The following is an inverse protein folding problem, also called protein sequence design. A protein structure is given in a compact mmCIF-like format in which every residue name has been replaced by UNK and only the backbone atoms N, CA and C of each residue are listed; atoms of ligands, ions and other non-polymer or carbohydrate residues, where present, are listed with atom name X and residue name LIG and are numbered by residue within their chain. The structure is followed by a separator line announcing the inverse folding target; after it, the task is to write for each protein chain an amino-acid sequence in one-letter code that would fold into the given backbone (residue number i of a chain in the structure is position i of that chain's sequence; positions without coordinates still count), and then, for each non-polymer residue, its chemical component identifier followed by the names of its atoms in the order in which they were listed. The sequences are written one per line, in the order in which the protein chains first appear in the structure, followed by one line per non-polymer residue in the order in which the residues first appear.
data_IF_245436049517
#
_entry.id   IF_245436049517
#
_cell.length_a   1.000
_cell.length_b   1.000
_cell.length_c   1.000
_cell.angle_alpha   90.00
_cell.angle_beta   90.00
_cell.angle_gamma   90.00
#
_symmetry.space_group_name_H-M   'P 1'
#
loop_
_entity.id
_entity.type
_entity.pdbx_description
1 polymer ?
#
# COMPACT_ATOMS: atom_id res chain seq x y z
N UNK A 1 -0.15 -26.01 -19.10
CA UNK A 1 -1.23 -24.83 -19.62
C UNK A 1 0.01 -23.74 -20.17
N UNK A 2 0.15 -22.94 -21.23
CA UNK A 2 1.25 -22.42 -22.04
C UNK A 2 0.63 -20.79 -22.20
N UNK A 3 1.44 -19.70 -22.14
CA UNK A 3 0.56 -18.33 -22.12
C UNK A 3 0.42 -18.02 -23.61
N UNK A 4 -1.11 -17.92 -23.83
CA UNK A 4 -2.19 -17.61 -24.92
C UNK A 4 -1.89 -16.51 -25.62
N UNK A 5 -1.27 -16.47 -26.87
CA UNK A 5 -1.66 -14.94 -27.80
C UNK A 5 -3.11 -14.10 -27.54
N UNK A 6 -3.21 -12.62 -27.92
CA UNK A 6 -4.31 -12.39 -27.34
C UNK A 6 -4.08 -11.17 -28.70
N UNK A 7 -5.38 -11.02 -29.27
CA UNK A 7 -5.88 -9.93 -30.25
C UNK A 7 -5.70 -8.71 -29.27
N UNK A 8 -5.41 -7.55 -30.21
CA UNK A 8 -6.08 -6.05 -29.06
C UNK A 8 -7.86 -5.88 -29.35
N UNK A 9 -8.37 -6.81 -30.10
CA UNK A 9 -10.03 -6.20 -29.78
C UNK A 9 -10.48 -7.91 -29.08
N UNK A 10 -9.36 -8.62 -27.95
CA UNK A 10 -10.12 -10.03 -26.98
C UNK A 10 -11.08 -9.16 -26.21
N UNK A 11 -11.84 -9.58 -25.68
CA UNK A 11 -12.83 -9.41 -24.53
C UNK A 11 -11.98 -9.19 -23.32
N UNK A 12 -10.70 -9.80 -23.40
CA UNK A 12 -10.06 -9.44 -22.09
C UNK A 12 -9.16 -8.53 -22.15
N UNK A 13 -8.98 -8.05 -23.43
CA UNK A 13 -8.27 -6.92 -23.42
C UNK A 13 -9.24 -5.14 -23.14
N UNK A 14 -10.16 -5.74 -23.34
CA UNK A 14 -11.36 -4.85 -22.73
C UNK A 14 -11.50 -4.94 -21.11
N UNK A 15 -11.76 -6.25 -20.21
CA UNK A 15 -11.45 -6.17 -19.38
C UNK A 15 -10.66 -5.48 -18.31
N UNK A 16 -9.66 -5.98 -19.34
CA UNK A 16 -7.93 -5.44 -18.46
C UNK A 16 -7.93 -3.36 -18.59
N UNK A 17 -8.56 -3.12 -19.38
CA UNK A 17 -8.88 -1.59 -19.40
C UNK A 17 -9.58 -1.51 -18.35
N UNK A 18 -10.59 -1.99 -18.05
CA UNK A 18 -11.82 -1.64 -16.96
C UNK A 18 -11.22 -1.84 -15.50
N UNK A 19 -10.45 -2.61 -15.50
CA UNK A 19 -9.74 -2.92 -14.46
C UNK A 19 -8.56 -1.62 -14.29
N UNK A 20 -7.89 -1.46 -15.02
CA UNK A 20 -7.02 -0.47 -15.40
C UNK A 20 -7.62 0.98 -14.33
N UNK A 21 -9.12 1.32 -15.11
CA UNK A 21 -9.60 2.51 -15.07
C UNK A 21 -10.33 2.40 -13.42
N UNK A 22 -10.31 1.27 -12.69
CA UNK A 22 -10.80 1.54 -11.42
C UNK A 22 -11.99 1.23 -11.37
N UNK A 23 -12.73 0.46 -12.69
CA UNK A 23 -14.32 -0.38 -12.39
C UNK A 23 -14.46 -1.61 -12.12
N UNK A 24 -13.61 -2.21 -11.64
CA UNK A 24 -13.62 -3.33 -11.05
C UNK A 24 -12.99 -3.61 -9.58
N UNK A 25 -13.82 -2.81 -8.53
CA UNK A 25 -13.36 -2.75 -7.36
C UNK A 25 -12.66 -3.87 -6.63
N UNK A 26 -12.95 -4.94 -7.00
CA UNK A 26 -12.37 -6.73 -6.70
C UNK A 26 -11.51 -6.96 -6.76
N UNK A 27 -10.59 -6.13 -8.29
CA UNK A 27 -9.37 -6.38 -8.62
C UNK A 27 -8.60 -5.09 -8.87
N UNK A 28 -7.60 -5.59 -8.98
CA UNK A 28 -6.43 -4.08 -9.21
C UNK A 28 -5.28 -4.28 -10.02
N UNK A 29 -4.70 -3.73 -10.54
CA UNK A 29 -3.42 -3.70 -12.07
C UNK A 29 -2.34 -3.58 -11.79
N UNK A 30 -1.10 -4.41 -11.33
CA UNK A 30 -0.16 -4.56 -10.90
C UNK A 30 0.66 -4.25 -12.41
N UNK A 31 1.61 -2.70 -12.37
CA UNK A 31 2.67 -2.94 -13.35
C UNK A 31 4.00 -3.28 -12.88
N UNK A 32 4.91 -4.59 -13.87
CA UNK A 32 6.19 -4.37 -13.41
C UNK A 32 6.53 -6.14 -12.62
N UNK A 33 7.53 -6.41 -13.58
CA UNK A 33 8.05 -7.86 -13.03
C UNK A 33 8.34 -7.72 -11.20
N UNK A 34 9.45 -7.29 -10.82
CA UNK A 34 9.57 -6.75 -9.42
C UNK A 34 8.26 -6.91 -8.55
N UNK A 35 7.65 -5.93 -8.81
CA UNK A 35 6.77 -6.02 -7.76
C UNK A 35 5.75 -7.26 -7.77
N UNK A 36 4.95 -7.88 -9.30
CA UNK A 36 5.00 -9.26 -9.04
C UNK A 36 5.76 -10.32 -8.18
N UNK A 37 6.67 -10.38 -8.32
CA UNK A 37 7.78 -11.26 -7.72
C UNK A 37 7.42 -10.72 -6.42
N UNK A 38 7.63 -9.88 -5.65
CA UNK A 38 7.62 -9.53 -4.30
C UNK A 38 6.49 -10.13 -3.82
N UNK A 39 5.60 -9.69 -4.66
CA UNK A 39 3.90 -10.47 -4.17
C UNK A 39 4.09 -11.90 -4.43
N UNK A 40 4.37 -12.39 -5.44
CA UNK A 40 4.41 -13.93 -5.20
C UNK A 40 5.26 -14.77 -4.19
N UNK A 41 6.15 -13.82 -3.44
CA UNK A 41 7.39 -13.91 -2.68
C UNK A 41 6.40 -13.89 -1.18
N UNK A 42 5.40 -13.10 -1.15
CA UNK A 42 4.78 -13.20 -0.18
C UNK A 42 3.39 -13.66 0.08
N UNK A 43 3.28 -14.87 -1.05
CA UNK A 43 2.42 -15.84 -0.83
C UNK A 43 0.59 -15.01 -1.94
N UNK A 44 0.85 -14.25 -2.72
CA UNK A 44 -0.14 -13.08 -3.35
C UNK A 44 -0.41 -13.18 -4.36
N UNK A 45 -0.97 -14.09 -4.79
CA UNK A 45 -1.24 -14.72 -6.37
C UNK A 45 -2.19 -14.02 -7.23
N UNK A 46 -1.41 -13.81 -8.87
CA UNK A 46 -2.51 -12.92 -9.40
C UNK A 46 -3.21 -13.95 -10.11
N UNK A 47 -4.66 -13.66 -10.33
CA UNK A 47 -5.84 -14.30 -11.27
C UNK A 47 -5.16 -14.66 -12.93
N UNK A 48 -4.63 -13.09 -13.20
CA UNK A 48 -4.04 -13.11 -14.91
C UNK A 48 -3.06 -12.17 -15.01
N UNK A 49 -1.83 -12.94 -15.60
CA UNK A 49 -0.93 -11.96 -16.17
C UNK A 49 -0.50 -11.84 -17.59
N UNK A 50 -0.49 -10.49 -18.40
CA UNK A 50 -0.32 -10.20 -19.15
C UNK A 50 0.80 -9.79 -19.54
N UNK A 51 2.02 -10.37 -20.88
CA UNK A 51 3.09 -10.12 -21.25
C UNK A 51 3.68 -9.53 -22.81
N UNK A 52 4.35 -8.90 -23.01
CA UNK A 52 5.31 -9.05 -24.01
C UNK A 52 5.59 -9.94 -24.70
N UNK A 53 5.36 -10.52 -26.10
CA UNK A 53 6.16 -11.65 -26.35
C UNK A 53 7.29 -11.82 -26.01
N UNK A 54 8.23 -11.17 -26.22
CA UNK A 54 9.54 -11.83 -25.76
C UNK A 54 9.92 -11.84 -24.22
N UNK A 55 9.46 -11.19 -23.49
CA UNK A 55 9.24 -11.08 -22.16
C UNK A 55 8.70 -12.42 -21.50
N UNK A 56 6.97 -12.14 -22.01
CA UNK A 56 6.51 -14.35 -22.03
C UNK A 56 7.59 -15.46 -22.28
N UNK A 57 7.88 -15.20 -23.41
CA UNK A 57 8.89 -16.12 -23.96
C UNK A 57 10.44 -16.44 -22.89
N UNK A 58 11.17 -15.22 -22.46
CA UNK A 58 11.64 -15.56 -21.29
C UNK A 58 11.12 -16.12 -19.94
N UNK A 59 10.13 -15.70 -19.29
CA UNK A 59 9.40 -15.94 -18.44
C UNK A 59 8.57 -17.59 -18.36
N UNK A 60 8.22 -18.23 -19.86
CA UNK A 60 7.94 -19.15 -19.99
C UNK A 60 9.09 -20.45 -19.32
N UNK A 61 10.20 -20.14 -19.54
CA UNK A 61 11.36 -20.78 -19.45
C UNK A 61 11.94 -20.59 -17.72
N UNK A 62 11.39 -19.74 -17.45
CA UNK A 62 11.77 -19.60 -15.75
C UNK A 62 10.50 -20.70 -14.47
N UNK A 63 11.25 -21.37 -14.05
CA UNK A 63 10.70 -22.42 -13.07
C UNK A 63 9.46 -22.14 -12.46
N UNK A 64 9.43 -20.69 -11.99
CA UNK A 64 8.58 -20.05 -10.70
C UNK A 64 7.52 -19.60 -11.45
N UNK A 65 7.70 -18.85 -12.80
CA UNK A 65 6.39 -18.48 -14.03
C UNK A 65 5.71 -19.52 -14.74
N UNK A 66 6.89 -20.66 -14.40
CA UNK A 66 6.06 -21.92 -14.83
C UNK A 66 4.91 -22.44 -13.98
N UNK A 67 5.52 -22.40 -12.61
CA UNK A 67 4.47 -23.00 -11.62
C UNK A 67 3.31 -21.91 -11.42
N UNK A 68 3.86 -20.82 -11.76
CA UNK A 68 2.30 -19.55 -11.97
C UNK A 68 1.26 -19.97 -12.52
N UNK A 69 1.92 -20.38 -14.23
CA UNK A 69 1.34 -20.36 -15.21
C UNK A 69 -0.12 -21.46 -15.13
N UNK A 70 0.23 -22.35 -14.19
CA UNK A 70 -1.01 -23.40 -13.27
C UNK A 70 -1.80 -23.22 -12.52
N UNK A 71 -1.29 -21.68 -12.29
CA UNK A 71 -2.30 -21.30 -11.27
C UNK A 71 -2.79 -19.47 -11.77
N UNK A 72 -2.74 -19.07 -12.57
CA UNK A 72 -3.06 -18.27 -13.09
C UNK A 72 -3.16 -17.95 -14.58
N UNK A 73 -3.89 -17.36 -15.40
CA UNK A 73 -4.30 -17.57 -16.77
C UNK A 73 -3.00 -16.87 -17.25
N UNK A 74 -1.99 -16.88 -18.21
CA UNK A 74 -0.98 -16.28 -18.47
C UNK A 74 -1.84 -15.79 -20.13
N UNK A 75 -1.27 -14.87 -20.56
CA UNK A 75 -1.64 -13.77 -21.89
C UNK A 75 -0.31 -13.21 -22.18
N UNK A 76 -0.24 -13.14 -23.87
CA UNK A 76 0.62 -12.52 -24.65
C UNK A 76 -0.18 -11.75 -25.28
N UNK A 77 0.47 -10.00 -24.98
CA UNK A 77 -0.07 -8.89 -25.95
C UNK A 77 1.47 -8.11 -26.64
N UNK A 78 0.55 -7.39 -27.67
CA UNK A 78 1.88 -6.64 -28.28
C UNK A 78 2.07 -5.28 -27.49
N UNK A 79 3.52 -5.03 -27.11
CA UNK A 79 4.21 -4.28 -26.33
C UNK A 79 3.03 -2.68 -26.72
N UNK A 80 2.36 -2.56 -27.49
CA UNK A 80 1.84 -1.02 -28.11
C UNK A 80 -0.01 -1.43 -27.18
N UNK A 81 -0.34 -2.37 -26.90
CA UNK A 81 -1.47 -2.86 -26.33
C UNK A 81 -1.16 -2.35 -25.05
N UNK A 82 0.18 -3.11 -24.48
CA UNK A 82 0.55 -3.29 -22.83
C UNK A 82 0.43 -1.83 -22.43
N UNK A 83 1.32 -1.15 -23.14
CA UNK A 83 1.85 0.26 -23.10
C UNK A 83 0.65 1.17 -22.67
N UNK A 84 -0.97 1.40 -23.77
CA UNK A 84 -1.54 1.85 -23.36
C UNK A 84 -2.52 1.38 -22.28
N UNK A 85 -2.41 0.09 -21.54
CA UNK A 85 -3.03 -0.21 -20.14
C UNK A 85 -2.30 -0.18 -19.14
N UNK A 86 -1.02 0.10 -19.25
CA UNK A 86 -0.40 0.21 -18.01
C UNK A 86 -0.46 1.67 -17.01
N UNK A 87 -0.36 1.54 -16.23
CA UNK A 87 -0.60 2.56 -15.14
C UNK A 87 0.41 3.46 -15.42
N UNK A 88 1.56 3.23 -15.61
CA UNK A 88 2.51 3.65 -15.50
C UNK A 88 3.62 4.50 -17.55
N UNK A 89 4.18 5.48 -17.33
CA UNK A 89 4.33 6.26 -18.85
C UNK A 89 5.41 5.01 -19.44
N UNK A 90 6.58 4.33 -18.50
CA UNK A 90 7.10 3.44 -18.98
C UNK A 90 7.03 2.37 -18.44
N UNK A 91 5.70 1.33 -19.39
CA UNK A 91 6.25 -0.12 -18.29
C UNK A 91 7.14 -0.67 -18.66
N UNK A 92 7.63 -2.14 -18.26
CA UNK A 92 8.16 -3.43 -18.27
C UNK A 92 7.64 -4.33 -18.99
N UNK A 93 6.99 -4.14 -19.53
CA UNK A 93 6.17 -5.12 -20.38
C UNK A 93 5.47 -6.34 -19.61
N UNK A 94 5.06 -6.09 -18.60
CA UNK A 94 4.55 -7.07 -17.78
C UNK A 94 3.10 -6.19 -16.99
N UNK A 95 1.97 -6.44 -16.76
CA UNK A 95 1.37 -6.32 -16.25
C UNK A 95 0.28 -7.78 -15.29
N UNK A 96 0.04 -7.69 -14.14
CA UNK A 96 -0.60 -8.68 -13.63
C UNK A 96 -2.18 -8.26 -12.84
N UNK A 97 -3.08 -8.74 -12.78
CA UNK A 97 -4.41 -9.02 -12.47
C UNK A 97 -4.72 -9.32 -11.14
N UNK A 98 -4.71 -8.93 -9.82
CA UNK A 98 -4.95 -9.59 -8.47
C UNK A 98 -6.27 -8.98 -7.93
N UNK A 99 -6.37 -10.04 -6.76
CA UNK A 99 -7.84 -9.59 -6.50
C UNK A 99 -7.54 -8.80 -4.86
N UNK A 100 -8.70 -7.57 -5.16
CA UNK A 100 -8.14 -7.11 -3.88
C UNK A 100 -9.07 -7.87 -2.79
N UNK A 101 -8.01 -7.63 -1.23
CA UNK A 101 -8.19 -8.52 -0.24
C UNK A 101 -9.71 -7.61 0.41
N UNK A 102 -10.87 -8.33 0.73
CA UNK A 102 -11.86 -7.47 0.94
C UNK A 102 -12.06 -8.39 2.84
N UNK A 103 -11.36 -7.20 3.26
CA UNK A 103 -10.85 -7.03 5.37
C UNK A 103 -12.19 -6.18 5.78
N UNK A 104 -12.64 -7.00 6.71
CA UNK A 104 -14.33 -6.57 6.92
C UNK A 104 -13.80 -5.93 8.46
N UNK A 105 -12.57 -6.02 9.16
CA UNK A 105 -12.35 -5.61 10.85
C UNK A 105 -10.44 -5.99 10.36
N UNK A 106 -9.80 -4.65 11.38
CA UNK A 106 -8.89 -5.51 11.72
C UNK A 106 -8.51 -5.32 13.16
N UNK A 107 -7.73 -5.93 13.90
CA UNK A 107 -7.17 -5.86 14.96
C UNK A 107 -5.83 -6.06 15.81
N UNK A 108 -5.44 -5.19 16.35
CA UNK A 108 -3.59 -4.82 17.33
C UNK A 108 -3.67 -3.79 17.48
N UNK A 109 -2.52 -3.60 18.02
CA UNK A 109 -2.29 -2.38 19.23
C UNK A 109 -2.54 -1.27 18.39
N UNK A 110 -1.61 -1.27 17.01
CA UNK A 110 -1.41 -0.17 16.95
C UNK A 110 -2.05 0.02 15.36
N UNK A 111 -3.31 1.16 15.36
CA UNK A 111 -4.07 1.08 13.91
C UNK A 111 -3.93 2.73 13.45
N UNK A 112 -3.96 2.50 11.97
CA UNK A 112 -4.12 4.02 11.31
C UNK A 112 -5.08 4.41 10.41
N UNK A 113 -5.83 5.40 11.07
CA UNK A 113 -7.07 6.31 10.57
C UNK A 113 -6.58 7.20 9.17
N UNK A 114 -7.26 6.99 8.34
CA UNK A 114 -7.13 7.90 6.88
C UNK A 114 -8.13 9.00 6.71
N UNK A 115 -8.06 10.00 7.34
CA UNK A 115 -8.98 11.06 6.98
C UNK A 115 -9.45 11.77 5.70
N UNK A 116 -9.53 11.46 4.74
CA UNK A 116 -9.75 11.86 3.26
C UNK A 116 -8.21 12.79 3.10
N UNK A 117 -6.96 11.31 3.03
CA UNK A 117 -6.02 11.44 2.32
C UNK A 117 -6.49 11.31 0.47
N UNK A 118 -6.30 12.04 -0.24
CA UNK A 118 -6.60 12.50 -1.73
C UNK A 118 -5.58 11.84 -2.41
N UNK A 119 -4.58 11.93 -2.59
CA UNK A 119 -3.61 11.55 -2.83
C UNK A 119 -3.34 10.09 -3.19
N UNK A 120 -3.26 9.06 -3.85
CA UNK A 120 -3.13 7.57 -3.87
C UNK A 120 -1.91 7.22 -3.82
N UNK A 121 -0.87 8.20 -3.84
CA UNK A 121 0.83 7.79 -4.15
C UNK A 121 1.25 7.87 -2.13
N UNK A 122 0.27 8.89 -1.50
CA UNK A 122 0.32 9.49 -0.52
C UNK A 122 0.06 7.98 0.61
N UNK A 123 -1.65 7.67 0.15
CA UNK A 123 -2.16 6.63 0.35
C UNK A 123 -1.59 5.62 0.64
N UNK A 124 -0.76 4.91 -0.53
CA UNK A 124 0.13 4.18 -0.64
C UNK A 124 1.40 4.04 0.59
N UNK A 125 2.06 4.94 0.14
CA UNK A 125 3.24 5.39 0.91
C UNK A 125 2.80 5.24 2.39
N UNK A 126 2.22 5.24 3.35
CA UNK A 126 1.24 5.32 4.28
C UNK A 126 1.17 3.69 4.46
N UNK A 127 0.62 3.17 3.99
CA UNK A 127 0.46 1.76 3.94
C UNK A 127 1.84 1.02 4.28
N UNK A 128 2.64 1.62 3.16
CA UNK A 128 3.95 0.50 3.22
C UNK A 128 4.75 1.44 4.51
N UNK A 129 4.68 2.25 4.86
CA UNK A 129 5.22 2.29 6.55
C UNK A 129 4.25 1.70 7.39
N UNK A 130 3.35 1.85 7.32
CA UNK A 130 2.42 1.25 8.21
C UNK A 130 3.26 -0.51 8.26
N UNK A 131 3.08 -1.29 7.67
CA UNK A 131 3.58 -2.54 7.47
C UNK A 131 5.07 -2.48 7.63
N UNK A 132 5.72 -1.48 7.41
CA UNK A 132 7.18 -1.66 7.61
C UNK A 132 7.42 -1.27 9.70
N UNK A 133 6.40 -0.75 10.44
CA UNK A 133 6.71 -0.47 11.52
C UNK A 133 5.80 -1.45 12.51
N UNK A 134 4.83 -2.34 11.77
CA UNK A 134 3.97 -3.43 12.28
C UNK A 134 2.73 -2.93 13.04
N UNK A 135 2.14 -1.76 12.15
CA UNK A 135 0.44 -1.56 11.95
C UNK A 135 0.00 -2.87 11.71
N UNK A 136 -1.42 -2.98 12.65
CA UNK A 136 -2.02 -4.16 12.31
C UNK A 136 -3.02 -3.87 11.49
N UNK A 137 -3.35 -2.71 10.78
CA UNK A 137 -3.98 -2.43 9.41
C UNK A 137 -4.07 -0.85 9.34
N UNK A 138 -4.69 -0.50 8.29
CA UNK A 138 -4.64 0.86 8.11
C UNK A 138 -6.88 1.31 7.67
N UNK A 139 -7.37 2.08 7.97
CA UNK A 139 -8.86 2.11 8.01
C UNK A 139 -8.82 3.43 6.95
N UNK A 140 -9.29 3.71 5.74
CA UNK A 140 -9.70 4.57 5.24
C UNK A 140 -11.07 5.24 4.84
N UNK A 141 -11.16 6.31 5.38
CA UNK A 141 -12.39 7.42 5.43
C UNK A 141 -13.04 7.33 4.24
N UNK A 142 -14.20 7.77 4.37
CA UNK A 142 -15.20 8.13 2.87
C UNK A 142 -14.28 9.63 2.51
N UNK A 143 -14.09 9.47 1.06
CA UNK A 143 -13.08 10.85 0.71
C UNK A 143 -11.70 10.53 0.48
N UNK A 144 -10.97 9.11 1.20
CA UNK A 144 -9.63 9.00 1.06
C UNK A 144 -9.85 8.67 -0.55
N UNK A 145 -8.58 8.35 -1.23
CA UNK A 145 -8.22 8.16 -2.11
C UNK A 145 -8.25 6.17 -2.31
N UNK A 146 -8.58 5.39 -3.21
CA UNK A 146 -8.51 4.97 -3.31
C UNK A 146 -7.03 3.59 -3.44
N UNK A 147 -7.15 3.01 -2.30
CA UNK A 147 -6.11 2.16 -1.71
C UNK A 147 -5.33 1.11 -2.41
N UNK A 148 -6.53 0.38 -3.20
CA UNK A 148 -5.86 -0.69 -4.12
C UNK A 148 -5.98 0.06 -5.36
N UNK A 149 -5.85 1.94 -6.05
CA UNK A 149 -5.41 1.73 -7.41
C UNK A 149 -4.13 1.45 -7.33
N UNK A 150 -4.05 1.19 -9.00
CA UNK A 150 -2.43 0.81 -9.35
C UNK A 150 -1.34 1.97 -8.81
N UNK A 151 -2.16 3.07 -8.91
CA UNK A 151 -1.21 4.38 -8.24
C UNK A 151 -0.73 3.81 -6.69
N UNK A 152 -1.42 3.57 -6.17
CA UNK A 152 -1.10 3.10 -4.60
C UNK A 152 -0.85 1.55 -4.13
N UNK A 153 -1.30 0.91 -5.09
CA UNK A 153 -0.26 -0.28 -5.34
C UNK A 153 0.95 -0.07 -4.95
N UNK A 154 1.57 1.08 -6.39
CA UNK A 154 3.18 0.96 -6.85
C UNK A 154 3.61 1.94 -5.57
N UNK A 155 2.43 2.77 -5.39
CA UNK A 155 3.47 3.62 -3.97
C UNK A 155 3.97 2.56 -2.61
N UNK A 156 2.69 2.02 -2.07
CA UNK A 156 2.86 0.64 -1.16
C UNK A 156 4.15 -0.46 -1.29
N UNK A 157 4.60 -0.71 -2.37
CA UNK A 157 5.24 -1.68 -2.79
C UNK A 157 4.45 -2.85 -2.85
N UNK A 158 3.22 -2.94 -2.91
CA UNK A 158 2.34 -3.89 -3.28
C UNK A 158 1.29 -4.27 -1.33
N UNK A 159 2.24 -3.62 0.07
CA UNK A 159 1.96 -3.93 0.78
C UNK A 159 0.55 -3.46 0.89
N UNK A 160 -0.33 -2.70 0.17
CA UNK A 160 -1.79 -2.73 0.38
C UNK A 160 -2.18 -3.92 -0.19
N UNK A 161 -1.83 -5.00 -0.62
CA UNK A 161 -2.09 -5.84 -0.92
C UNK A 161 -2.43 -7.17 -0.05
N UNK A 162 -1.36 -6.79 1.32
CA UNK A 162 -1.02 -7.97 2.47
C UNK A 162 -1.26 -7.43 3.60
N UNK A 163 -1.31 -6.24 4.14
CA UNK A 163 -1.51 -5.42 5.08
C UNK A 163 -2.87 -5.67 5.25
N UNK A 164 -3.68 -5.41 6.43
CA UNK A 164 -4.99 -5.44 6.32
C UNK A 164 -5.61 -4.03 6.26
N UNK A 165 -6.56 -3.25 5.39
CA UNK A 165 -6.94 -2.04 4.66
C UNK A 165 -8.54 -2.62 4.42
N UNK A 166 -9.21 -0.98 5.74
CA UNK A 166 -10.56 -1.23 5.55
C UNK A 166 -10.64 0.15 4.86
N UNK A 167 -11.41 -0.03 3.62
CA UNK A 167 -11.24 1.12 2.71
C UNK A 167 -13.33 1.59 3.16
N UNK A 168 -13.45 3.06 2.86
CA UNK A 168 -14.56 3.66 3.10
C UNK A 168 -15.23 3.73 4.59
N UNK A 169 -14.38 3.64 5.47
CA UNK A 169 -14.74 3.00 6.63
C UNK A 169 -15.26 4.53 7.55
N UNK A 170 -16.27 4.77 7.90
CA UNK A 170 -17.16 5.72 8.54
C UNK A 170 -16.25 6.14 9.93
N UNK A 171 -16.24 7.46 10.23
CA UNK A 171 -15.21 7.29 11.70
C UNK A 171 -16.24 7.34 12.99
N UNK A 172 -17.31 6.98 12.83
CA UNK A 172 -17.85 6.77 13.96
C UNK A 172 -17.85 4.86 14.21
N UNK A 173 -18.27 4.33 12.66
CA UNK A 173 -18.41 2.91 13.15
C UNK A 173 -17.07 2.30 13.52
N UNK A 174 -15.65 3.13 12.93
CA UNK A 174 -14.39 3.12 12.92
C UNK A 174 -13.97 2.92 14.79
N UNK A 175 -14.52 3.88 15.11
CA UNK A 175 -14.80 3.92 16.84
C UNK A 175 -15.34 2.97 17.08
N UNK A 176 -16.21 2.38 17.26
CA UNK A 176 -16.79 1.38 17.85
C UNK A 176 -16.63 0.17 17.76
N UNK A 177 -16.77 -0.07 16.40
CA UNK A 177 -16.33 -1.78 16.09
C UNK A 177 -14.70 -2.05 15.42
N UNK A 178 -13.99 -1.07 15.61
CA UNK A 178 -12.79 -1.35 15.26
C UNK A 178 -11.57 -0.92 16.60
N UNK A 179 -11.93 0.66 16.80
CA UNK A 179 -10.54 0.99 17.58
C UNK A 179 -11.86 0.94 19.27
N UNK A 180 -12.50 0.30 19.54
CA UNK A 180 -13.01 0.10 20.74
C UNK A 180 -11.99 0.00 21.83
N UNK A 181 -11.50 0.79 22.92
CA UNK A 181 -10.40 0.47 23.67
C UNK A 181 -9.47 1.09 23.46
N UNK A 182 -9.25 1.63 22.20
CA UNK A 182 -7.47 2.46 21.44
C UNK A 182 -7.75 3.99 22.00
N UNK A 183 -6.54 4.40 22.63
CA UNK A 183 -6.37 5.77 22.18
C UNK A 183 -5.91 6.17 21.31
N UNK A 184 -7.07 7.76 20.95
CA UNK A 184 -6.85 8.07 19.79
C UNK A 184 -5.74 9.52 19.32
N UNK A 185 -4.92 9.18 18.75
CA UNK A 185 -4.00 10.30 18.96
C UNK A 185 -4.24 11.08 17.26
N UNK A 186 -3.71 12.50 16.68
CA UNK A 186 -4.21 12.63 15.62
C UNK A 186 -3.08 13.92 15.53
N UNK A 187 -2.48 13.37 14.09
CA UNK A 187 -1.34 14.36 13.56
C UNK A 187 -1.61 15.57 13.04
N UNK A 188 -1.47 16.27 13.56
CA UNK A 188 -1.27 18.17 13.36
C UNK A 188 -0.62 19.16 12.98
N UNK A 189 -0.47 20.21 12.13
CA UNK A 189 0.71 21.11 12.09
C UNK A 189 1.03 21.75 12.83
N UNK A 190 0.36 21.82 13.33
CA UNK A 190 0.19 22.97 14.68
C UNK A 190 -0.67 22.54 16.23
N UNK A 191 -0.09 23.33 16.90
CA UNK A 191 -1.44 23.03 18.38
C UNK A 191 -1.33 21.73 19.33
N UNK A 192 -0.55 21.07 18.32
CA UNK A 192 -0.85 19.59 19.01
C UNK A 192 0.64 19.66 20.15
N UNK A 193 1.01 18.78 21.17
CA UNK A 193 1.79 18.69 21.97
C UNK A 193 2.99 17.76 20.76
N UNK A 194 4.56 17.99 21.75
CA UNK A 194 5.54 18.22 20.96
C UNK A 194 5.81 16.14 20.44
N UNK A 195 5.74 15.92 19.53
CA UNK A 195 5.95 14.46 19.01
C UNK A 195 7.19 13.41 19.53
N UNK A 196 8.05 14.30 20.22
CA UNK A 196 9.30 13.73 20.38
C UNK A 196 9.38 13.83 21.94
N UNK A 197 8.55 14.51 22.36
CA UNK A 197 8.43 14.82 24.13
C UNK A 197 6.93 14.07 24.69
N UNK A 198 6.14 13.74 23.65
CA UNK A 198 5.22 13.25 23.90
C UNK A 198 5.15 11.30 24.57
N UNK A 199 5.05 11.20 25.08
CA UNK A 199 5.06 9.74 26.03
C UNK A 199 3.83 8.89 25.27
N UNK A 200 2.98 7.99 24.31
CA UNK A 200 2.73 7.60 23.26
C UNK A 200 2.33 6.04 24.58
N UNK A 201 1.41 5.45 24.16
CA UNK A 201 0.88 4.28 25.03
C UNK A 201 0.06 3.78 23.96
N UNK A 202 0.15 1.81 24.18
CA UNK A 202 -0.36 1.76 23.26
C UNK A 202 -1.78 0.66 23.72
N UNK A 203 -2.91 0.09 23.61
CA UNK A 203 -3.22 0.67 22.39
C UNK A 203 -3.86 1.76 21.65
N UNK A 204 -3.36 2.08 20.38
CA UNK A 204 -3.88 3.50 19.94
C UNK A 204 -3.91 3.23 18.29
N UNK A 205 -4.79 4.30 18.18
CA UNK A 205 -4.89 4.99 16.64
C UNK A 205 -4.52 6.19 16.52
N UNK A 206 -3.28 6.20 15.16
CA UNK A 206 -2.68 7.09 14.42
C UNK A 206 -3.76 7.77 13.71
N UNK A 207 -4.46 9.19 13.64
CA UNK A 207 -5.11 9.73 12.88
C UNK A 207 -4.17 10.86 11.93
N UNK A 208 -4.24 10.33 10.36
CA UNK A 208 -3.87 11.04 9.67
C UNK A 208 -4.45 12.12 8.47
N UNK A 209 -4.78 13.48 9.15
CA UNK A 209 -5.78 14.01 8.07
C UNK A 209 -4.87 14.64 6.62
N UNK A 210 -6.59 15.37 5.44
CA UNK A 210 -6.06 15.60 4.32
C UNK A 210 -4.81 16.57 4.42
N UNK A 211 -4.50 16.34 3.86
CA UNK A 211 -3.30 17.76 2.95
C UNK A 211 -3.27 18.70 2.81
N UNK A 212 -4.63 19.46 2.79
CA UNK A 212 -4.58 21.17 2.84
C UNK A 212 -5.60 21.33 3.71
N UNK A 213 -6.84 20.68 4.18
CA UNK A 213 -8.02 20.65 4.99
C UNK A 213 -7.64 20.11 6.45
N UNK A 214 -6.82 19.03 6.43
CA UNK A 214 -6.31 18.70 8.20
C UNK A 214 -7.64 17.72 8.10
N UNK A 215 -7.65 17.55 9.99
CA UNK A 215 -8.68 16.63 9.99
C UNK A 215 -10.25 17.26 10.05
N UNK A 216 -11.17 16.33 9.94
CA UNK A 216 -12.41 16.85 9.68
C UNK A 216 -12.62 16.99 11.43
N UNK A 217 -13.84 18.38 11.73
CA UNK A 217 -13.66 19.11 12.70
C UNK A 217 -14.62 17.94 13.77
N UNK A 218 -15.07 17.05 13.09
CA UNK A 218 -15.72 16.26 14.11
C UNK A 218 -14.69 14.74 14.75
N UNK A 219 -13.64 14.31 13.46
CA UNK A 219 -12.98 13.57 14.28
C UNK A 219 -11.71 14.50 15.20
N UNK A 220 -11.43 15.74 14.78
CA UNK A 220 -10.65 16.38 15.83
C UNK A 220 -10.86 16.59 16.96
N UNK A 221 -12.38 16.91 17.06
CA UNK A 221 -13.00 17.24 18.35
C UNK A 221 -13.10 15.58 19.17
N UNK A 222 -12.96 14.63 18.73
CA UNK A 222 -13.46 13.07 19.32
C UNK A 222 -11.72 12.86 19.31
N UNK A 223 -10.87 13.32 19.17
CA UNK A 223 -9.26 12.91 19.77
C UNK A 223 -8.80 12.77 20.87
N UNK A 224 -8.40 12.07 21.48
CA UNK A 224 -7.59 12.40 23.10
C UNK A 224 -6.26 13.10 22.94
N UNK A 225 -5.95 13.02 22.26
CA UNK A 225 -4.84 14.14 21.88
C UNK A 225 -4.33 14.92 20.36
N UNK A 226 -3.98 15.51 19.82
CA UNK A 226 -3.24 16.11 18.65
C UNK A 226 -1.29 15.98 18.92
N UNK A 227 -0.91 15.64 18.17
CA UNK A 227 0.66 15.51 18.13
C UNK A 227 1.09 16.35 16.83
N UNK A 228 2.16 17.00 16.88
CA UNK A 228 2.86 17.93 16.02
C UNK A 228 4.22 17.74 15.95
N UNK A 229 4.55 17.53 14.65
CA UNK A 229 6.54 17.46 14.88
C UNK A 229 6.68 18.69 14.68
N UNK A 230 8.06 19.70 15.34
CA UNK A 230 8.48 20.75 15.16
C UNK A 230 9.26 20.74 14.39
N UNK A 231 8.50 21.97 13.39
CA UNK A 231 9.23 22.31 12.65
C UNK A 231 10.37 23.09 12.59
N UNK A 232 10.95 23.79 11.66
CA UNK A 232 11.92 24.87 11.89
C UNK A 232 10.97 26.39 11.05
N UNK A 233 11.19 27.59 11.57
CA UNK A 233 10.41 28.58 11.04
C UNK A 233 10.32 28.55 9.43
N UNK A 234 9.06 28.92 9.13
CA UNK A 234 8.97 29.20 7.21
C UNK A 234 8.51 28.02 7.07
N UNK A 235 8.42 26.99 8.09
CA UNK A 235 8.01 25.46 6.96
C UNK A 235 6.50 25.33 7.87
N UNK A 236 5.21 25.27 6.93
CA UNK A 236 3.90 25.40 7.67
C UNK A 236 3.49 23.88 7.79
N UNK A 237 4.29 22.97 7.37
CA UNK A 237 3.54 21.24 7.02
C UNK A 237 4.82 20.80 6.85
N UNK A 238 4.86 18.76 6.63
CA UNK A 238 4.96 18.23 5.99
C UNK A 238 4.06 17.11 5.18
N UNK A 239 4.86 16.51 4.35
CA UNK A 239 3.91 15.45 3.15
C UNK A 239 3.25 14.33 4.63
N UNK A 240 2.16 13.99 4.26
CA UNK A 240 1.32 13.35 5.27
C UNK A 240 2.26 11.80 5.47
N UNK A 241 2.75 11.56 4.03
CA UNK A 241 3.11 10.13 4.52
C UNK A 241 4.31 10.05 5.06
N UNK A 242 5.31 11.58 4.93
CA UNK A 242 6.49 11.46 5.70
C UNK A 242 6.19 12.12 7.01
N UNK A 243 5.48 12.71 7.58
CA UNK A 243 4.62 12.75 8.85
C UNK A 243 4.20 11.41 9.59
N UNK A 244 3.46 10.71 8.83
CA UNK A 244 3.36 9.35 8.91
C UNK A 244 4.29 8.79 9.63
N UNK A 245 5.19 8.58 8.52
CA UNK A 245 6.85 7.90 8.70
C UNK A 245 7.68 7.93 10.40
N UNK A 246 7.76 9.49 10.52
CA UNK A 246 8.54 10.20 11.82
C UNK A 246 7.72 9.80 12.92
N UNK A 247 6.17 10.06 13.04
CA UNK A 247 5.36 9.47 14.47
C UNK A 247 5.83 7.97 14.01
N UNK A 248 5.38 7.17 13.12
CA UNK A 248 5.51 5.89 13.26
C UNK A 248 6.77 4.75 14.08
N UNK A 249 7.84 5.72 13.17
CA UNK A 249 9.54 5.31 13.65
C UNK A 249 9.54 5.70 15.33
N UNK A 250 8.50 6.98 15.79
CA UNK A 250 9.06 7.50 17.71
C UNK A 250 8.25 5.84 18.33
N UNK A 251 6.99 5.43 17.59
CA UNK A 251 6.77 4.97 18.43
C UNK A 251 6.48 3.17 18.42
N UNK A 252 7.89 2.80 17.48
CA UNK A 252 8.82 1.51 17.06
C UNK A 252 9.06 1.30 18.45
N UNK A 253 9.75 2.58 19.02
CA UNK A 253 10.47 2.51 20.61
C UNK A 253 9.54 1.32 21.83
N UNK A 254 8.69 1.58 21.82
CA UNK A 254 7.13 1.23 22.55
C UNK A 254 6.83 -0.39 21.84
N UNK A 255 6.89 -1.07 21.23
CA UNK A 255 6.38 -2.17 20.58
C UNK A 255 7.81 -2.68 20.19
N UNK A 256 8.15 -3.38 21.16
CA UNK A 256 9.47 -3.99 20.10
C UNK A 256 8.94 -5.67 19.23
N UNK A 257 8.81 -5.21 18.05
CA UNK A 257 8.50 -6.63 17.06
C UNK A 257 9.84 -6.98 16.59
N UNK A 258 9.74 -7.96 16.04
CA UNK A 258 10.91 -8.81 15.90
C UNK A 258 11.96 -7.51 14.68
N UNK A 259 13.14 -7.48 14.91
CA UNK A 259 13.75 -7.01 13.85
C UNK A 259 13.97 -7.94 13.01
N UNK A 260 13.94 -7.96 11.58
CA UNK A 260 14.31 -8.39 10.56
C UNK A 260 16.18 -8.67 10.86
N UNK A 261 16.52 -9.46 11.38
CA UNK A 261 17.69 -9.43 11.37
C UNK A 261 18.21 -9.38 9.72
N UNK A 262 18.97 -8.43 9.16
CA UNK A 262 19.52 -8.98 7.85
C UNK A 262 19.94 -10.35 7.96
N UNK A 263 19.65 -11.09 7.28
CA UNK A 263 20.35 -12.42 6.98
C UNK A 263 21.73 -11.87 6.49
N UNK A 264 22.49 -12.51 7.65
CA UNK A 264 23.78 -12.13 7.04
C UNK A 264 24.64 -12.98 5.62
N UNK A 265 24.56 -11.66 4.96
CA UNK A 265 25.10 -11.82 4.07
C UNK A 265 26.66 -12.28 4.03
N UNK A 266 27.40 -13.13 4.28
CA UNK A 266 28.89 -13.57 4.23
C UNK A 266 29.44 -12.63 3.42
N UNK A 267 29.56 -11.40 3.98
CA UNK A 267 31.22 -10.93 2.90
C UNK A 267 32.21 -11.37 3.62
N UNK A 268 32.61 -12.50 2.67
CA UNK A 268 33.79 -12.74 2.53
C UNK A 268 34.94 -11.99 2.22
N UNK A 269 35.79 -11.43 3.32
CA UNK A 269 36.19 -9.97 3.05
C UNK A 269 37.91 -11.08 2.18
N UNK A 270 37.91 -11.51 0.92
CA UNK A 270 39.35 -11.87 0.16
C UNK A 270 39.87 -10.27 0.20
N UNK A 271 40.91 -10.47 0.55
CA UNK A 271 41.99 -9.60 0.11
C UNK A 271 42.48 -9.73 -0.95
N UNK A 272 43.12 -9.14 -2.44
CA UNK A 272 43.67 -9.56 -2.99
C UNK A 272 43.64 -8.34 -4.79
N UNK A 273 44.68 -7.52 -4.55
CA UNK A 273 45.44 -7.15 -5.36
C UNK A 273 44.94 -5.99 -5.92
#
# INVERSE_FOLDING_TARGET
MGWTPLGRHNPKVAELRAIARGAREELTLVDGRKLVEDLLARGVFPVAVFAATKLAEALAAEPSWARLAQRASCFVLAEEVLAQLAPTKHTQGLLAVFPVPNHRTIAGQLLLYLDRVQDPANVGAIVRVAAAFGAAGVACSPGTAEPFSPKAIRASAGHALTLPVLRRMDWQRFRQRVAAGHSVVAATAAGGCDAFTWQPALPMVLVLGNEGQGLDPQIRDAVDRLVTIPLQRGVESLNVAVACGILLARLRGLAPGPILEAEGGSHDPTPGY
#
